data_IF_493766815870
#
_entry.id   IF_493766815870
#
_cell.length_a   1.000
_cell.length_b   1.000
_cell.length_c   1.000
_cell.angle_alpha   90.00
_cell.angle_beta   90.00
_cell.angle_gamma   90.00
#
_symmetry.space_group_name_H-M   'P 1'
#
loop_
_entity.id
_entity.type
_entity.pdbx_description
1 polymer ?
#
# COMPACT_ATOMS: atom_id res chain seq x y z
N UNK A 1 2.52 15.01 14.19
CA UNK A 1 3.06 13.47 13.79
C UNK A 1 3.34 12.78 14.23
N UNK A 2 2.93 11.61 15.04
CA UNK A 2 3.04 10.85 16.07
C UNK A 2 4.27 9.76 15.47
N UNK A 3 4.70 9.16 14.39
CA UNK A 3 5.74 8.98 13.99
C UNK A 3 7.06 10.08 13.89
N UNK A 4 8.13 10.03 14.22
CA UNK A 4 9.48 10.70 13.70
C UNK A 4 10.18 10.18 12.81
N UNK A 5 9.92 11.07 11.60
CA UNK A 5 10.78 10.75 10.49
C UNK A 5 12.38 9.94 10.77
N UNK A 6 12.84 10.07 11.33
CA UNK A 6 14.40 9.93 11.52
C UNK A 6 13.99 8.41 11.80
N UNK A 7 13.05 7.56 12.46
CA UNK A 7 12.73 6.23 12.60
C UNK A 7 12.30 5.52 11.07
N UNK A 8 12.26 6.47 10.43
CA UNK A 8 12.03 5.53 8.97
C UNK A 8 13.24 5.93 7.83
N UNK A 9 13.23 4.80 7.15
CA UNK A 9 13.99 5.16 6.15
C UNK A 9 13.33 4.79 4.68
N UNK A 10 13.94 5.16 3.55
CA UNK A 10 13.27 4.80 2.12
C UNK A 10 13.25 3.38 1.89
N UNK A 11 12.17 2.75 1.32
CA UNK A 11 12.77 1.28 0.76
C UNK A 11 13.56 0.90 -0.64
N UNK A 12 14.54 0.28 -0.50
CA UNK A 12 15.60 0.56 -1.70
C UNK A 12 14.27 -0.77 -2.66
N UNK A 13 13.27 -1.58 -2.11
CA UNK A 13 12.43 -2.67 -2.99
C UNK A 13 10.89 -2.97 -2.19
N UNK A 14 10.22 -1.96 -2.93
CA UNK A 14 8.72 -2.27 -2.54
C UNK A 14 8.29 -0.25 -2.20
N UNK A 15 6.57 -0.58 -1.87
CA UNK A 15 6.08 0.89 -1.61
C UNK A 15 6.33 1.24 -0.25
N UNK A 16 7.00 2.42 -0.28
CA UNK A 16 6.25 2.60 1.41
C UNK A 16 7.77 3.40 2.02
N UNK A 17 7.89 3.84 3.28
CA UNK A 17 8.88 3.67 3.90
C UNK A 17 9.49 2.31 4.55
N UNK A 18 10.34 2.27 5.06
CA UNK A 18 10.65 0.89 6.31
C UNK A 18 11.13 1.57 7.50
N UNK A 19 11.02 0.52 8.62
CA UNK A 19 12.02 1.27 9.56
C UNK A 19 13.06 1.02 9.84
N UNK A 20 13.99 2.30 10.19
CA UNK A 20 15.31 1.76 10.44
C UNK A 20 15.51 1.78 11.67
N UNK A 21 15.03 2.37 12.95
CA UNK A 21 15.15 1.91 13.91
C UNK A 21 14.59 1.08 15.01
N UNK A 22 14.58 1.02 15.94
CA UNK A 22 13.79 -0.34 16.62
C UNK A 22 12.39 0.64 17.19
N UNK A 23 12.48 2.03 17.68
CA UNK A 23 11.37 3.09 17.64
C UNK A 23 10.58 3.21 16.74
N UNK A 24 10.86 2.90 15.33
CA UNK A 24 9.84 3.05 13.96
C UNK A 24 9.59 1.28 14.03
N UNK A 25 10.10 0.17 14.62
CA UNK A 25 9.56 -0.94 15.03
C UNK A 25 8.28 -1.21 15.85
N UNK A 26 8.62 -0.42 16.70
CA UNK A 26 7.61 -0.14 17.85
C UNK A 26 6.24 0.56 17.18
N UNK A 27 6.57 1.65 16.44
CA UNK A 27 5.29 2.63 15.98
C UNK A 27 4.58 1.66 14.74
N UNK A 28 5.32 0.88 14.35
CA UNK A 28 4.78 -0.29 13.21
C UNK A 28 3.59 -0.94 14.40
N UNK A 29 3.87 -1.94 15.31
CA UNK A 29 3.45 -3.03 16.29
C UNK A 29 2.46 -2.10 16.51
N UNK A 30 2.81 -0.69 17.17
CA UNK A 30 1.46 0.07 18.07
C UNK A 30 0.10 0.15 16.35
N UNK A 31 0.55 0.39 15.32
CA UNK A 31 0.00 0.65 14.47
C UNK A 31 -1.25 -1.22 13.96
N UNK A 32 0.01 -1.71 13.75
CA UNK A 32 -0.88 -2.94 13.88
C UNK A 32 -1.99 -3.55 14.80
N UNK A 33 -1.19 -3.06 15.84
CA UNK A 33 -2.33 -3.51 17.46
C UNK A 33 -3.61 -2.92 17.41
N UNK A 34 -3.48 -1.38 17.08
CA UNK A 34 -4.30 -0.68 17.18
C UNK A 34 -5.33 -0.92 15.81
N UNK A 35 -4.94 -1.10 14.43
CA UNK A 35 -5.92 -1.69 13.15
C UNK A 35 -6.36 -3.14 13.97
N UNK A 36 -6.01 -4.30 14.38
CA UNK A 36 -6.10 -5.11 14.94
C UNK A 36 -7.27 -5.21 16.25
N UNK A 37 -7.20 -4.01 16.66
CA UNK A 37 -8.11 -3.82 17.73
C UNK A 37 -9.39 -3.60 17.28
N UNK A 38 -9.47 -2.43 16.39
CA UNK A 38 -10.35 -2.22 15.59
C UNK A 38 -11.04 -3.13 15.25
N UNK A 39 -10.83 -3.95 14.36
CA UNK A 39 -11.30 -5.37 13.64
C UNK A 39 -11.82 -6.23 14.87
N UNK A 40 -10.90 -6.37 16.15
CA UNK A 40 -11.67 -7.30 16.70
C UNK A 40 -12.69 -7.38 18.44
N UNK A 41 -12.28 -5.79 17.89
CA UNK A 41 -13.85 -5.33 19.00
C UNK A 41 -15.10 -5.48 18.76
N UNK A 42 -15.76 -6.24 20.02
CA UNK A 42 -17.37 -6.47 19.71
C UNK A 42 -18.35 -5.55 19.88
N UNK A 43 -17.94 -4.36 19.25
CA UNK A 43 -18.90 -3.26 19.03
C UNK A 43 -19.94 -3.35 17.80
N UNK A 44 -20.57 -2.31 17.68
CA UNK A 44 -21.92 -2.29 16.79
C UNK A 44 -21.21 -1.98 15.37
N UNK A 45 -21.41 -2.68 14.31
CA UNK A 45 -20.60 -2.36 12.97
C UNK A 45 -20.70 -1.55 12.52
N UNK A 46 -21.57 -0.07 12.59
CA UNK A 46 -22.05 0.96 12.06
C UNK A 46 -20.59 1.78 12.93
N UNK A 47 -20.36 1.63 14.24
CA UNK A 47 -19.09 2.52 15.09
C UNK A 47 -18.19 1.96 14.45
N UNK A 48 -17.75 0.75 14.47
CA UNK A 48 -16.61 -0.10 13.76
C UNK A 48 -16.47 0.48 12.62
N UNK A 49 -17.11 0.87 11.88
CA UNK A 49 -16.66 1.61 10.20
C UNK A 49 -16.11 2.82 10.72
N UNK A 50 -17.07 3.74 11.26
CA UNK A 50 -16.45 4.52 11.66
C UNK A 50 -15.31 4.93 12.27
N UNK A 51 -15.07 4.22 13.59
CA UNK A 51 -13.31 4.11 14.32
C UNK A 51 -12.56 4.05 13.84
N UNK A 52 -12.96 2.82 12.74
CA UNK A 52 -11.60 2.33 11.27
C UNK A 52 -11.24 3.45 10.46
N UNK A 53 -12.52 4.26 9.87
CA UNK A 53 -12.25 5.19 9.27
C UNK A 53 -11.30 6.32 9.53
N UNK A 54 -11.13 7.07 10.90
CA UNK A 54 -10.96 7.68 11.70
C UNK A 54 -9.77 7.28 12.25
N UNK A 55 -9.10 5.82 12.54
CA UNK A 55 -7.56 5.58 12.88
C UNK A 55 -7.52 5.34 11.61
N UNK A 56 -7.86 4.89 10.22
CA UNK A 56 -6.96 4.89 9.02
C UNK A 56 -6.60 6.30 8.38
N UNK A 57 -7.30 7.50 8.44
CA UNK A 57 -7.28 8.28 8.36
C UNK A 57 -6.16 8.93 9.43
N UNK A 58 -5.58 8.95 10.60
CA UNK A 58 -4.95 9.46 11.35
C UNK A 58 -3.67 8.67 10.99
N UNK A 59 -3.55 7.22 10.70
CA UNK A 59 -2.70 6.75 10.45
C UNK A 59 -1.83 7.17 8.61
N UNK A 60 -2.53 7.20 8.02
CA UNK A 60 -2.52 7.92 6.40
C UNK A 60 -2.16 8.82 6.49
N UNK A 61 -2.76 10.34 7.27
CA UNK A 61 -2.08 11.72 7.92
C UNK A 61 -0.67 11.47 7.82
N UNK A 62 -0.26 10.59 9.28
CA UNK A 62 1.12 10.65 9.80
C UNK A 62 1.96 9.76 8.93
N UNK A 63 1.55 8.82 8.27
CA UNK A 63 2.55 8.69 7.27
C UNK A 63 2.78 9.31 6.09
N UNK A 64 2.39 10.40 5.19
CA UNK A 64 1.83 10.94 4.64
C UNK A 64 3.28 12.28 5.37
N UNK A 65 2.91 12.68 6.18
CA UNK A 65 4.05 13.84 6.78
C UNK A 65 5.33 12.93 6.98
N UNK A 66 5.40 11.70 7.41
CA UNK A 66 6.45 10.81 7.40
C UNK A 66 7.49 11.37 6.37
N UNK A 67 6.85 10.32 4.86
CA UNK A 67 7.13 10.76 3.61
C UNK A 67 7.89 11.90 3.47
N UNK A 68 7.05 13.28 3.70
CA UNK A 68 7.28 14.82 3.41
C UNK A 68 8.55 15.19 3.81
N UNK A 69 9.35 14.70 5.43
CA UNK A 69 9.86 15.30 6.27
C UNK A 69 11.00 13.95 5.95
N UNK A 70 11.03 12.39 5.34
CA UNK A 70 12.47 11.81 4.72
C UNK A 70 13.37 12.80 4.71
N UNK A 71 14.46 12.48 5.03
CA UNK A 71 15.60 12.90 4.33
C UNK A 71 15.94 12.06 2.64
N UNK A 72 15.99 13.30 1.66
CA UNK A 72 16.11 12.38 0.89
C UNK A 72 17.84 12.04 0.70
N UNK A 73 17.64 10.47 0.96
CA UNK A 73 18.59 9.87 0.85
C UNK A 73 19.15 8.78 -0.88
N UNK A 74 18.19 9.03 -1.88
CA UNK A 74 18.94 8.68 -3.31
C UNK A 74 19.76 9.66 -3.79
N UNK A 75 20.84 9.12 -4.43
CA UNK A 75 21.26 9.90 -5.71
C UNK A 75 20.40 10.34 -6.23
N UNK A 76 20.44 11.29 -7.17
CA UNK A 76 19.98 12.03 -8.52
C UNK A 76 19.75 10.24 -9.61
N UNK A 77 20.71 9.59 -9.96
CA UNK A 77 20.00 8.30 -10.44
C UNK A 77 19.36 7.29 -10.07
N UNK A 78 19.44 7.10 -8.45
CA UNK A 78 18.55 6.35 -8.15
C UNK A 78 17.29 6.72 -7.79
N UNK A 79 17.21 8.48 -7.97
CA UNK A 79 15.80 8.54 -8.25
C UNK A 79 15.29 8.72 -9.33
N UNK A 80 15.69 8.88 -10.15
CA UNK A 80 15.48 8.66 -11.51
C UNK A 80 14.75 6.99 -12.40
N UNK A 81 15.49 6.07 -11.58
CA UNK A 81 14.82 4.67 -11.55
C UNK A 81 13.81 4.47 -11.16
N UNK A 82 14.09 5.18 -9.36
CA UNK A 82 12.47 4.81 -8.90
C UNK A 82 11.44 5.14 -9.75
N UNK A 83 11.32 6.60 -9.82
CA UNK A 83 10.09 7.24 -10.74
C UNK A 83 9.93 6.67 -11.79
N UNK A 84 10.70 5.94 -12.59
CA UNK A 84 10.60 5.04 -13.58
C UNK A 84 9.88 3.64 -13.45
N UNK A 85 10.00 3.28 -12.09
CA UNK A 85 9.56 2.25 -11.86
C UNK A 85 8.26 2.64 -10.98
N UNK A 86 7.73 3.25 -10.29
CA UNK A 86 6.41 3.88 -10.05
C UNK A 86 5.69 4.51 -10.91
N UNK A 87 6.41 5.18 -12.14
CA UNK A 87 5.06 5.28 -13.47
C UNK A 87 4.47 4.07 -13.95
N UNK A 88 5.29 3.13 -13.94
CA UNK A 88 5.52 1.45 -14.50
C UNK A 88 3.97 1.05 -13.69
N UNK A 89 4.46 1.17 -12.71
CA UNK A 89 3.66 0.26 -11.80
C UNK A 89 1.66 0.91 -11.20
N UNK A 90 2.31 2.41 -11.53
CA UNK A 90 1.13 3.16 -11.54
C UNK A 90 0.18 2.73 -12.84
N UNK A 91 0.89 2.68 -13.83
CA UNK A 91 0.47 2.22 -15.48
C UNK A 91 -0.57 0.63 -15.33
N UNK A 92 0.30 -0.19 -14.29
CA UNK A 92 -0.22 -1.09 -14.37
C UNK A 92 -1.28 -1.73 -13.22
N UNK A 93 -1.26 -0.32 -12.69
CA UNK A 93 -2.47 -0.52 -11.44
C UNK A 93 -3.54 -0.49 -12.39
N UNK A 94 -3.80 0.75 -13.01
CA UNK A 94 -4.93 1.31 -13.80
C UNK A 94 -5.41 0.39 -14.77
N UNK A 95 -4.32 -0.39 -15.45
CA UNK A 95 -4.57 -1.83 -16.48
C UNK A 95 -5.38 -2.81 -15.85
N UNK A 96 -5.18 -3.25 -14.64
CA UNK A 96 -5.12 -4.19 -13.75
C UNK A 96 -6.66 -3.82 -13.24
N UNK A 97 -6.67 -2.66 -12.67
CA UNK A 97 -8.06 -2.45 -12.24
C UNK A 97 -9.06 -2.40 -13.61
N UNK A 98 -9.06 -1.55 -14.48
CA UNK A 98 -9.80 -2.02 -15.74
C UNK A 98 -10.00 -3.16 -16.35
N UNK A 99 -9.40 -4.20 -16.31
CA UNK A 99 -9.47 -5.76 -16.63
C UNK A 99 -9.95 -6.04 -15.55
N UNK A 100 -9.83 -5.98 -14.06
CA UNK A 100 -11.45 -6.38 -12.89
C UNK A 100 -12.81 -5.92 -13.57
N UNK A 101 -12.64 -4.81 -13.62
CA UNK A 101 -14.02 -3.73 -13.99
C UNK A 101 -14.77 -4.48 -14.94
N UNK A 102 -13.79 -4.66 -16.18
CA UNK A 102 -14.72 -5.13 -17.41
C UNK A 102 -14.38 -6.94 -16.78
N UNK A 103 -13.89 -7.96 -15.63
CA UNK A 103 -14.58 -8.96 -15.83
C UNK A 103 -15.58 -9.01 -14.80
N UNK A 104 -15.46 -7.92 -14.00
CA UNK A 104 -16.72 -8.11 -13.18
C UNK A 104 -18.16 -8.12 -13.76
N UNK A 105 -18.35 -6.61 -14.43
CA UNK A 105 -19.11 -6.44 -15.55
C UNK A 105 -19.53 -7.46 -16.19
N UNK A 106 -18.71 -8.19 -17.07
CA UNK A 106 -18.93 -9.29 -17.78
C UNK A 106 -19.72 -10.73 -17.02
N UNK A 107 -19.28 -10.87 -15.73
CA UNK A 107 -19.22 -12.25 -14.86
C UNK A 107 -20.84 -11.47 -13.95
N UNK A 108 -21.02 -10.27 -13.93
CA UNK A 108 -22.59 -9.71 -13.54
C UNK A 108 -23.82 -9.94 -14.12
N UNK A 109 -23.50 -10.39 -15.59
CA UNK A 109 -24.45 -10.70 -16.53
C UNK A 109 -25.17 -11.48 -15.89
N UNK A 110 -24.88 -13.03 -14.95
CA UNK A 110 -25.98 -13.80 -14.08
C UNK A 110 -25.46 -13.58 -12.52
N UNK A 111 -26.57 -13.20 -11.97
CA UNK A 111 -26.51 -13.05 -10.69
C UNK A 111 -26.94 -14.25 -9.86
N UNK A 112 -25.81 -15.15 -9.10
CA UNK A 112 -25.95 -15.84 -8.00
C UNK A 112 -25.10 -15.80 -6.75
N UNK A 113 -25.53 -14.47 -6.24
CA UNK A 113 -24.57 -14.29 -5.19
C UNK A 113 -24.24 -15.25 -4.21
N UNK A 114 -22.94 -15.45 -3.51
CA UNK A 114 -23.01 -16.08 -2.68
C UNK A 114 -21.51 -16.64 -2.74
N UNK A 115 -20.58 -16.30 -1.73
CA UNK A 115 -19.11 -16.56 -1.05
C UNK A 115 -18.41 -15.60 -0.81
N UNK A 116 -17.90 -15.13 0.47
CA UNK A 116 -16.96 -14.08 0.97
C UNK A 116 -16.67 -13.15 0.83
N UNK A 117 -16.36 -12.16 2.07
CA UNK A 117 -16.12 -10.81 1.66
C UNK A 117 -15.02 -10.10 1.14
N UNK A 118 -14.29 -11.24 1.09
CA UNK A 118 -12.73 -10.61 0.06
C UNK A 118 -12.74 -10.77 -1.50
N UNK A 119 -13.12 -9.36 -1.86
CA UNK A 119 -13.13 -9.62 -3.74
C UNK A 119 -11.64 -9.68 -4.01
N UNK A 120 -11.86 -10.93 -4.96
CA UNK A 120 -10.85 -11.79 -5.35
C UNK A 120 -10.07 -10.55 -6.27
N UNK A 121 -11.00 -9.67 -7.14
CA UNK A 121 -10.36 -8.80 -7.94
C UNK A 121 -9.49 -7.78 -7.65
N UNK A 122 -9.37 -7.51 -5.85
CA UNK A 122 -8.04 -6.82 -5.39
C UNK A 122 -6.68 -7.50 -5.63
N UNK A 123 -6.97 -8.45 -4.78
CA UNK A 123 -6.14 -9.49 -4.82
C UNK A 123 -4.61 -9.16 -6.68
N UNK A 124 -5.76 -9.57 -8.16
CA UNK A 124 -4.95 -9.13 -8.80
C UNK A 124 -4.93 -8.22 -9.08
N UNK A 125 -5.56 -7.40 -8.76
CA UNK A 125 -4.94 -5.51 -8.82
C UNK A 125 -3.07 -5.68 -8.01
N UNK A 126 -3.48 -5.85 -6.71
CA UNK A 126 -2.07 -5.86 -5.94
C UNK A 126 -1.30 -7.32 -6.75
N UNK A 127 -1.58 -8.26 -7.18
CA UNK A 127 -0.66 -9.04 -7.57
C UNK A 127 0.17 -8.55 -9.25
N UNK A 128 -0.64 -7.75 -10.23
CA UNK A 128 -0.18 -7.21 -10.71
C UNK A 128 0.86 -5.57 -10.72
N UNK A 129 0.47 -4.77 -9.70
CA UNK A 129 1.05 -4.17 -9.28
C UNK A 129 2.65 -4.76 -9.23
N UNK A 130 2.87 -5.76 -7.91
CA UNK A 130 3.88 -6.22 -7.65
C UNK A 130 4.90 -6.81 -8.52
N UNK A 131 4.03 -7.86 -9.51
CA UNK A 131 4.74 -7.97 -10.88
C UNK A 131 5.73 -7.10 -11.78
N UNK A 132 4.60 -6.20 -12.17
CA UNK A 132 5.30 -5.09 -13.00
C UNK A 132 6.55 -4.52 -11.71
N UNK A 133 6.31 -4.10 -10.83
CA UNK A 133 7.33 -3.93 -10.15
C UNK A 133 8.64 -4.59 -9.88
N UNK A 134 8.67 -5.50 -10.05
CA UNK A 134 9.44 -6.86 -9.36
C UNK A 134 10.48 -6.49 -11.07
N UNK A 135 9.50 -6.97 -12.18
CA UNK A 135 9.85 -6.61 -13.81
C UNK A 135 10.85 -5.78 -13.87
N UNK A 136 9.84 -4.18 -13.87
CA UNK A 136 10.76 -3.29 -14.33
C UNK A 136 11.71 -2.62 -13.62
N UNK A 137 12.27 -3.70 -12.02
CA UNK A 137 13.21 -3.02 -11.23
C UNK A 137 14.09 -4.14 -11.87
N UNK A 138 14.04 -5.29 -11.98
CA UNK A 138 15.38 -6.35 -12.62
C UNK A 138 15.43 -5.73 -14.18
N UNK A 139 14.73 -5.21 -14.85
CA UNK A 139 14.39 -4.43 -16.29
C UNK A 139 15.99 -3.42 -15.92
N UNK A 140 15.86 -2.60 -15.10
CA UNK A 140 16.21 -1.04 -15.14
C UNK A 140 18.13 -1.50 -14.03
N UNK A 141 17.86 -2.54 -13.47
CA UNK A 141 19.61 -3.00 -12.80
C UNK A 141 20.01 -3.97 -14.04
N UNK A 142 19.63 -4.55 -14.96
CA UNK A 142 20.46 -5.01 -16.06
C UNK A 142 20.81 -4.46 -17.10
N UNK A 143 20.48 -3.29 -17.51
CA UNK A 143 20.81 -2.41 -18.64
C UNK A 143 21.93 -1.34 -17.97
N UNK A 144 21.86 -1.23 -16.67
CA UNK A 144 23.45 -0.87 -15.99
C UNK A 144 24.45 -1.35 -16.28
#
# INVERSE_FOLDING_TARGET
MIGKPEWFTYRIFGWGIRPKTWQGWIYLAIVAALIGFTVSAGINQAIKMWVFGVVMGIIILDMLHIMIKLPKTHDERENYHQLLIERNVSFGAVLAILGVALYQTYQNMGLATGIFPFDTSLVIVLGAMVAVKAVSTVYVHMKV
#
